data_IF_507414938199
#
_entry.id   IF_507414938199
#
_cell.length_a   1.000
_cell.length_b   1.000
_cell.length_c   1.000
_cell.angle_alpha   90.00
_cell.angle_beta   90.00
_cell.angle_gamma   90.00
#
_symmetry.space_group_name_H-M   'P 1'
#
loop_
_entity.id
_entity.type
_entity.pdbx_description
1 polymer ?
#
# COMPACT_ATOMS: atom_id res chain seq x y z
N UNK A 1 -23.13 34.93 16.01
CA UNK A 1 -21.88 33.82 15.80
C UNK A 1 -20.80 34.51 14.57
N UNK A 2 -20.09 34.41 15.17
CA UNK A 2 -18.95 34.80 13.99
C UNK A 2 -18.32 34.12 13.03
N UNK A 3 -18.37 33.89 11.64
CA UNK A 3 -17.70 32.88 10.82
C UNK A 3 -15.78 33.09 11.53
N UNK A 4 -15.92 31.95 11.22
CA UNK A 4 -14.28 31.70 11.42
C UNK A 4 -13.31 30.84 10.10
N UNK A 5 -13.94 29.94 9.81
CA UNK A 5 -13.00 28.88 8.85
C UNK A 5 -14.64 28.43 8.08
N UNK A 6 -14.55 28.62 6.67
CA UNK A 6 -16.06 28.17 5.42
C UNK A 6 -14.68 27.99 4.56
N UNK A 7 -14.90 26.52 3.85
CA UNK A 7 -14.24 26.17 3.27
C UNK A 7 -14.72 24.60 2.69
N UNK A 8 -14.70 24.29 1.63
CA UNK A 8 -15.13 22.94 0.95
C UNK A 8 -15.50 21.80 2.02
N UNK A 9 -14.62 21.87 2.76
CA UNK A 9 -14.65 20.22 3.77
C UNK A 9 -15.06 20.63 5.38
N UNK A 10 -14.97 21.55 5.97
CA UNK A 10 -15.82 22.04 7.16
C UNK A 10 -16.33 23.88 7.33
N UNK A 11 -17.18 24.30 7.77
CA UNK A 11 -17.99 25.34 8.39
C UNK A 11 -17.48 25.05 10.27
N UNK A 12 -16.58 26.26 10.33
CA UNK A 12 -16.41 26.79 11.95
C UNK A 12 -17.03 28.14 12.30
N UNK A 13 -17.61 28.24 13.50
CA UNK A 13 -17.95 29.49 13.92
C UNK A 13 -18.11 29.93 15.40
N UNK A 14 -17.78 30.95 15.91
CA UNK A 14 -17.88 31.18 16.98
C UNK A 14 -19.09 31.57 18.16
N UNK A 15 -19.98 30.57 19.00
CA UNK A 15 -20.44 31.49 19.18
C UNK A 15 -20.67 32.79 20.20
N UNK A 16 -21.78 32.85 20.52
CA UNK A 16 -21.93 34.39 21.29
C UNK A 16 -21.40 34.30 22.79
N UNK A 17 -21.42 32.77 23.64
CA UNK A 17 -21.27 31.81 24.94
C UNK A 17 -19.33 32.03 24.14
N UNK A 18 -18.95 32.09 23.20
CA UNK A 18 -17.54 31.89 22.80
C UNK A 18 -16.99 30.81 22.77
N UNK A 19 -18.09 29.68 22.33
CA UNK A 19 -18.28 28.05 22.18
C UNK A 19 -17.69 28.31 20.39
N UNK A 20 -16.92 27.17 19.84
CA UNK A 20 -16.67 27.11 18.73
C UNK A 20 -17.67 25.59 18.05
N UNK A 21 -18.27 26.17 17.53
CA UNK A 21 -18.99 24.88 16.60
C UNK A 21 -18.26 24.59 14.98
N UNK A 22 -18.04 23.37 14.85
CA UNK A 22 -17.50 23.15 14.01
C UNK A 22 -18.39 21.72 13.41
N UNK A 23 -18.91 22.16 11.86
CA UNK A 23 -19.99 21.62 11.06
C UNK A 23 -18.87 20.62 9.98
N UNK A 24 -19.01 19.42 9.70
CA UNK A 24 -17.92 18.68 8.49
C UNK A 24 -18.88 18.57 6.90
N UNK A 25 -18.20 19.21 6.09
CA UNK A 25 -18.97 18.79 4.85
C UNK A 25 -17.79 18.29 4.37
N UNK A 26 -18.57 17.92 2.84
CA UNK A 26 -17.68 17.35 1.89
C UNK A 26 -17.14 15.80 1.76
N UNK A 27 -15.95 15.56 1.10
CA UNK A 27 -15.74 13.84 1.10
C UNK A 27 -15.30 13.57 2.64
N UNK A 28 -15.93 12.25 2.71
CA UNK A 28 -15.36 12.18 4.34
C UNK A 28 -16.02 12.76 5.51
N UNK A 29 -16.76 13.40 5.43
CA UNK A 29 -17.05 14.63 6.63
C UNK A 29 -17.63 13.32 7.60
N UNK A 30 -18.14 12.09 7.90
CA UNK A 30 -18.75 11.19 8.75
C UNK A 30 -17.20 11.23 9.55
N UNK A 31 -15.82 10.04 8.50
CA UNK A 31 -14.81 9.94 9.04
C UNK A 31 -14.13 10.68 9.73
N UNK A 32 -13.84 12.22 9.40
CA UNK A 32 -13.13 12.96 9.52
C UNK A 32 -13.72 13.68 11.52
N UNK A 33 -15.35 13.49 11.21
CA UNK A 33 -16.21 13.67 12.33
C UNK A 33 -15.69 13.09 13.49
N UNK A 34 -16.02 11.44 13.56
CA UNK A 34 -15.77 10.32 14.21
C UNK A 34 -14.03 10.87 14.65
N UNK A 35 -13.27 10.80 13.95
CA UNK A 35 -11.88 10.96 14.44
C UNK A 35 -11.28 12.51 15.33
N UNK A 36 -11.84 13.07 14.78
CA UNK A 36 -11.99 14.32 15.39
C UNK A 36 -12.63 14.31 17.37
N UNK A 37 -13.44 13.49 17.17
CA UNK A 37 -14.27 13.63 18.13
C UNK A 37 -13.57 12.24 19.22
N UNK A 38 -13.04 11.33 18.24
CA UNK A 38 -12.40 10.42 19.13
C UNK A 38 -10.80 10.61 20.06
N UNK A 39 -9.78 11.56 19.17
CA UNK A 39 -8.61 12.70 19.59
C UNK A 39 -8.85 13.17 20.93
N UNK A 40 -9.55 14.15 20.49
CA UNK A 40 -10.38 15.14 21.57
C UNK A 40 -10.98 14.44 22.89
N UNK A 41 -11.98 13.36 23.03
CA UNK A 41 -12.12 12.44 23.95
C UNK A 41 -10.85 12.50 24.69
N UNK A 42 -9.54 11.41 23.94
CA UNK A 42 -8.41 11.18 24.23
C UNK A 42 -7.72 11.71 24.93
N UNK A 43 -7.34 12.72 24.52
CA UNK A 43 -6.80 14.24 24.85
C UNK A 43 -7.45 14.56 26.34
N UNK A 44 -8.64 14.40 26.26
CA UNK A 44 -9.28 15.04 27.53
C UNK A 44 -9.00 14.03 28.48
N UNK A 45 -9.14 12.79 28.06
CA UNK A 45 -8.48 11.47 29.68
C UNK A 45 -7.57 11.45 29.75
N UNK A 46 -6.14 11.96 29.29
CA UNK A 46 -5.17 12.41 29.39
C UNK A 46 -4.52 13.97 30.09
N UNK A 47 -5.67 14.53 30.33
CA UNK A 47 -5.57 16.12 31.01
C UNK A 47 -4.48 17.36 29.84
N UNK A 48 -4.48 17.00 28.69
CA UNK A 48 -3.96 17.64 27.76
C UNK A 48 -4.36 18.82 27.91
N UNK A 49 -4.00 20.33 28.64
CA UNK A 49 -4.69 21.51 29.00
C UNK A 49 -4.53 22.71 27.62
N UNK A 50 -3.49 21.96 26.16
CA UNK A 50 -3.61 23.41 25.04
C UNK A 50 -4.41 22.67 24.24
N UNK A 51 -5.09 22.09 24.29
CA UNK A 51 -5.93 21.29 22.83
C UNK A 51 -7.95 22.11 23.54
N UNK A 52 -8.54 22.10 21.88
CA UNK A 52 -10.19 22.38 22.71
C UNK A 52 -10.71 21.10 23.27
N UNK A 53 -11.05 21.25 24.53
CA UNK A 53 -12.31 20.14 25.36
C UNK A 53 -13.52 20.18 23.99
N UNK A 54 -13.94 19.42 23.92
CA UNK A 54 -15.34 18.57 23.64
C UNK A 54 -16.33 19.01 24.50
N UNK A 55 -17.23 19.40 24.09
CA UNK A 55 -18.29 19.73 25.14
C UNK A 55 -19.59 19.32 24.60
N UNK A 56 -19.94 19.04 22.88
CA UNK A 56 -20.70 18.64 22.63
C UNK A 56 -20.19 17.78 21.27
N UNK A 57 -20.84 16.48 20.60
CA UNK A 57 -20.93 16.20 19.51
C UNK A 57 -22.16 15.22 18.94
N UNK A 58 -22.75 16.15 18.07
CA UNK A 58 -23.99 15.88 17.30
C UNK A 58 -23.87 14.57 15.87
N UNK A 59 -24.00 13.73 15.79
CA UNK A 59 -23.44 12.62 14.58
C UNK A 59 -24.45 12.80 14.01
N UNK A 60 -25.98 12.97 14.01
CA UNK A 60 -26.92 13.10 12.38
C UNK A 60 -26.37 14.37 11.86
N UNK A 61 -25.91 15.63 12.54
CA UNK A 61 -25.59 16.89 12.28
C UNK A 61 -24.09 16.62 11.62
N UNK A 62 -23.29 15.98 11.92
CA UNK A 62 -21.73 16.03 11.61
C UNK A 62 -21.21 17.68 12.34
N UNK A 63 -21.20 17.58 13.22
CA UNK A 63 -21.33 18.74 13.98
C UNK A 63 -20.37 18.54 15.55
N UNK A 64 -19.38 19.36 15.87
CA UNK A 64 -18.62 19.17 17.31
C UNK A 64 -18.78 20.81 17.82
N UNK A 65 -19.14 20.77 19.09
CA UNK A 65 -18.96 22.19 20.02
C UNK A 65 -17.34 22.07 20.71
N UNK A 66 -16.80 22.82 20.48
CA UNK A 66 -15.31 22.64 21.27
C UNK A 66 -14.99 24.04 22.22
N UNK A 67 -14.43 23.75 23.37
CA UNK A 67 -13.94 24.84 23.92
C UNK A 67 -13.06 25.86 23.16
N UNK A 68 -13.03 27.32 23.06
CA UNK A 68 -11.82 28.03 22.21
C UNK A 68 -10.45 27.99 23.03
N UNK A 69 -9.90 28.12 22.18
CA UNK A 69 -8.34 27.86 22.38
C UNK A 69 -7.54 29.51 21.87
N UNK A 70 -8.11 30.40 21.93
CA UNK A 70 -8.00 31.65 21.62
C UNK A 70 -7.29 31.99 20.05
N UNK A 71 -7.03 33.09 19.79
CA UNK A 71 -7.03 33.58 18.37
C UNK A 71 -5.42 32.89 17.93
N UNK A 72 -6.11 32.85 16.50
CA UNK A 72 -5.20 32.23 15.32
C UNK A 72 -3.39 33.23 15.42
N UNK A 73 -2.33 32.56 15.45
CA UNK A 73 -1.33 32.86 14.97
C UNK A 73 -0.35 33.07 13.66
N UNK A 74 0.06 34.39 13.24
CA UNK A 74 0.32 34.56 12.03
C UNK A 74 2.08 33.48 11.92
N UNK A 75 2.93 34.18 13.21
CA UNK A 75 4.03 33.94 13.13
C UNK A 75 4.89 33.09 14.77
N UNK A 76 4.90 32.34 14.43
CA UNK A 76 5.53 30.77 15.02
C UNK A 76 7.26 30.69 14.91
N UNK A 77 8.46 31.08 15.62
CA UNK A 77 9.44 30.20 15.76
C UNK A 77 9.66 28.49 15.41
N UNK A 78 9.69 28.39 14.05
CA UNK A 78 9.68 26.44 13.86
C UNK A 78 10.22 25.79 15.18
N UNK A 79 11.30 26.12 15.80
CA UNK A 79 11.84 25.04 16.85
C UNK A 79 10.66 24.98 17.72
N UNK A 80 9.87 25.97 18.30
CA UNK A 80 8.92 26.38 18.73
C UNK A 80 7.67 25.38 18.59
N UNK A 81 7.27 25.99 17.09
CA UNK A 81 6.03 24.63 16.32
C UNK A 81 6.47 23.28 16.79
N UNK A 82 7.60 22.78 16.39
CA UNK A 82 8.17 21.62 16.53
C UNK A 82 8.02 21.15 18.08
N UNK A 83 8.32 21.58 18.78
CA UNK A 83 8.31 21.22 20.49
C UNK A 83 6.89 21.21 20.68
N UNK A 84 6.05 22.11 20.16
CA UNK A 84 4.39 21.93 20.76
C UNK A 84 4.10 20.59 20.21
N UNK A 85 4.05 20.29 19.04
CA UNK A 85 3.41 19.11 18.64
C UNK A 85 4.65 17.69 18.82
N UNK A 86 5.70 18.18 19.74
CA UNK A 86 5.91 16.70 20.49
C UNK A 86 5.92 16.75 21.61
N UNK A 87 5.01 18.04 22.25
CA UNK A 87 4.91 17.69 23.33
C UNK A 87 3.46 17.28 23.49
N UNK A 88 2.29 17.29 22.48
CA UNK A 88 1.47 16.30 21.51
C UNK A 88 1.28 15.32 22.17
N UNK A 89 2.52 14.78 21.78
CA UNK A 89 2.92 13.46 21.38
C UNK A 89 3.21 12.76 22.71
N UNK A 90 3.36 13.39 23.58
CA UNK A 90 3.23 12.69 24.91
C UNK A 90 1.92 12.33 25.67
N UNK A 91 1.35 13.19 25.37
CA UNK A 91 -0.70 12.81 25.69
C UNK A 91 -0.86 11.76 24.18
N UNK A 92 0.29 10.85 23.66
CA UNK A 92 -0.08 9.58 23.26
C UNK A 92 -1.33 10.69 22.08
N UNK A 93 -1.44 11.34 21.30
CA UNK A 93 -1.71 11.80 20.00
C UNK A 93 -0.46 12.61 19.05
N UNK A 94 -0.28 11.87 18.13
CA UNK A 94 -0.02 12.45 16.81
C UNK A 94 -0.39 13.62 15.89
N UNK A 95 -0.13 14.87 15.59
CA UNK A 95 -0.87 15.63 15.02
C UNK A 95 -0.34 15.53 13.73
N UNK A 96 -0.83 14.95 12.06
CA UNK A 96 -0.52 14.70 11.01
C UNK A 96 -0.34 15.98 10.20
N UNK A 97 -1.03 16.96 10.51
CA UNK A 97 -0.61 18.12 9.33
C UNK A 97 -0.07 19.30 10.83
N UNK A 98 0.82 19.26 11.21
CA UNK A 98 1.64 20.47 11.97
C UNK A 98 2.29 21.76 11.40
N UNK A 99 1.22 22.33 11.15
CA UNK A 99 1.26 23.53 10.08
C UNK A 99 0.94 24.60 11.40
N UNK A 100 1.25 25.99 10.90
CA UNK A 100 1.00 27.06 11.85
C UNK A 100 -0.75 27.54 12.01
N UNK A 101 -0.94 26.77 10.64
CA UNK A 101 -2.82 27.26 10.45
C UNK A 101 -3.41 26.41 11.78
N UNK A 102 -2.88 25.81 12.48
CA UNK A 102 -3.44 24.68 13.46
C UNK A 102 -3.13 25.37 14.76
N UNK A 103 -2.45 26.62 15.01
CA UNK A 103 -1.80 27.27 15.88
C UNK A 103 -2.40 28.11 16.81
N UNK A 104 -3.01 28.16 17.82
CA UNK A 104 -3.53 29.98 18.24
C UNK A 104 -2.88 29.83 19.89
N UNK A 105 -3.33 31.34 19.95
CA UNK A 105 -2.57 31.79 21.15
C UNK A 105 -3.38 32.19 22.23
N UNK A 106 -3.85 31.35 23.70
CA UNK A 106 -4.53 31.72 24.61
C UNK A 106 -3.70 32.85 25.35
N UNK A 107 -4.75 33.98 25.31
CA UNK A 107 -3.66 35.17 26.55
C UNK A 107 -4.12 34.58 27.86
N UNK A 108 -5.07 34.10 28.48
CA UNK A 108 -5.57 34.02 29.78
C UNK A 108 -4.46 33.38 30.52
N UNK A 109 -3.46 32.34 29.90
CA UNK A 109 -2.76 31.24 30.30
C UNK A 109 -1.07 31.24 29.56
N UNK A 110 -1.05 32.23 28.96
CA UNK A 110 -0.03 32.51 27.93
C UNK A 110 0.60 31.26 27.12
N UNK A 111 -0.58 30.49 27.28
CA UNK A 111 -0.18 29.43 26.18
C UNK A 111 -0.64 29.11 24.57
N UNK A 112 0.25 28.22 23.32
CA UNK A 112 0.26 27.83 22.30
C UNK A 112 -0.98 26.91 22.66
N UNK A 113 -1.85 26.36 21.19
CA UNK A 113 -2.81 25.33 21.37
C UNK A 113 -2.81 25.01 20.09
N UNK A 114 -3.09 23.53 20.01
CA UNK A 114 -3.03 22.84 18.78
C UNK A 114 -4.99 22.77 18.59
N UNK A 115 -5.43 23.11 17.69
CA UNK A 115 -6.45 22.95 17.08
C UNK A 115 -6.68 22.05 15.71
N UNK A 116 -8.03 22.10 15.73
CA UNK A 116 -8.26 21.27 14.23
C UNK A 116 -7.30 19.92 13.91
N UNK A 117 -8.09 18.51 14.97
CA UNK A 117 -7.88 17.69 15.25
C UNK A 117 -8.53 16.42 13.65
N UNK A 118 -8.58 16.97 12.48
CA UNK A 118 -9.27 15.94 12.26
C UNK A 118 -8.52 15.25 11.48
N UNK A 119 -6.71 15.35 11.08
CA UNK A 119 -5.72 14.33 10.71
C UNK A 119 -5.15 14.02 11.84
N UNK A 120 -5.45 13.80 12.91
CA UNK A 120 -4.39 13.51 14.18
C UNK A 120 -4.80 11.42 14.69
N UNK A 121 -3.44 10.74 14.90
CA UNK A 121 -3.74 10.15 15.38
C UNK A 121 -3.41 9.60 16.57
N UNK A 122 -4.15 9.19 17.18
CA UNK A 122 -3.89 8.63 18.84
C UNK A 122 -3.08 7.40 18.67
N UNK A 123 -1.69 7.83 19.45
CA UNK A 123 -0.35 7.03 19.42
C UNK A 123 -0.77 6.17 20.97
N UNK A 124 -0.86 4.81 20.67
CA UNK A 124 -1.31 4.11 21.63
C UNK A 124 -0.81 3.72 23.09
N UNK A 125 -1.64 4.17 24.14
CA UNK A 125 -1.34 3.65 25.49
C UNK A 125 -1.35 2.40 25.94
N UNK A 126 -0.54 1.73 26.32
CA UNK A 126 -0.26 0.44 26.07
C UNK A 126 -0.23 0.07 28.02
N UNK A 127 -1.54 -0.31 28.28
CA UNK A 127 -1.58 -0.78 29.81
C UNK A 127 -1.40 -2.44 29.84
N UNK A 128 -0.32 -2.93 29.89
CA UNK A 128 -0.12 -4.36 30.29
C UNK A 128 -1.06 -5.07 29.26
N UNK A 129 -1.13 -5.07 27.82
CA UNK A 129 -1.56 -6.00 27.04
C UNK A 129 -0.27 -6.15 25.37
N UNK A 130 -0.43 -7.32 25.01
CA UNK A 130 0.75 -7.14 24.12
C UNK A 130 0.50 -6.03 22.93
N UNK A 131 2.10 -5.95 22.49
CA UNK A 131 2.05 -4.55 21.30
C UNK A 131 2.17 -5.90 20.08
N UNK A 132 1.20 -5.35 18.94
CA UNK A 132 0.69 -5.99 17.86
C UNK A 132 2.09 -6.11 17.20
N UNK A 133 2.52 -7.26 17.12
CA UNK A 133 3.92 -7.43 17.18
C UNK A 133 3.74 -7.43 15.71
N UNK A 134 4.69 -6.63 14.96
CA UNK A 134 4.85 -6.18 13.76
C UNK A 134 5.65 -7.93 13.52
N UNK A 135 5.15 -8.27 11.91
CA UNK A 135 5.61 -9.21 12.03
C UNK A 135 7.28 -9.19 11.39
N UNK A 136 7.85 -9.93 11.91
CA UNK A 136 9.84 -10.61 10.63
C UNK A 136 9.06 -10.97 9.70
N UNK A 137 9.08 -10.10 8.51
CA UNK A 137 8.84 -10.90 6.73
C UNK A 137 10.22 -11.56 6.29
N UNK A 138 10.21 -12.83 6.16
CA UNK A 138 11.03 -13.73 5.44
C UNK A 138 10.76 -13.99 4.23
N UNK A 139 11.59 -13.66 2.80
CA UNK A 139 11.64 -13.92 1.82
C UNK A 139 12.69 -14.73 0.75
N UNK A 140 12.06 -15.35 -0.19
CA UNK A 140 12.84 -16.52 -1.50
C UNK A 140 12.12 -15.79 -2.81
N UNK A 141 12.97 -15.23 -3.59
CA UNK A 141 12.97 -14.90 -4.41
C UNK A 141 14.24 -15.68 -5.70
N UNK A 142 13.59 -16.27 -6.66
CA UNK A 142 14.20 -16.47 -7.95
C UNK A 142 13.41 -16.55 -9.21
N UNK A 143 14.21 -16.41 -10.37
CA UNK A 143 14.26 -15.97 -11.99
C UNK A 143 15.12 -16.63 -12.22
N UNK A 144 14.32 -17.77 -13.35
CA UNK A 144 14.90 -18.57 -14.21
C UNK A 144 14.54 -18.09 -15.90
N UNK A 145 15.27 -18.11 -16.98
CA UNK A 145 14.55 -17.69 -18.33
C UNK A 145 13.99 -19.62 -19.02
N UNK A 146 13.93 -20.41 -18.02
CA UNK A 146 13.54 -21.73 -18.86
C UNK A 146 14.18 -21.94 -19.98
N UNK A 147 13.99 -23.80 -20.55
CA UNK A 147 14.68 -23.93 -21.43
C UNK A 147 14.13 -23.36 -23.27
N UNK A 148 13.49 -23.13 -23.12
CA UNK A 148 13.28 -22.25 -24.96
C UNK A 148 13.60 -20.91 -25.39
N UNK A 149 13.60 -19.87 -24.06
CA UNK A 149 13.79 -18.78 -24.33
C UNK A 149 15.03 -18.21 -24.13
N UNK A 150 15.01 -17.45 -25.35
CA UNK A 150 16.67 -17.12 -25.70
C UNK A 150 17.19 -15.70 -24.54
N UNK A 151 16.42 -14.97 -23.85
CA UNK A 151 16.51 -13.76 -22.44
C UNK A 151 15.55 -14.27 -21.38
N UNK A 152 15.59 -13.44 -20.99
CA UNK A 152 14.93 -13.85 -19.46
C UNK A 152 14.32 -12.38 -19.20
N UNK A 153 13.07 -12.42 -19.63
CA UNK A 153 12.29 -10.64 -19.44
C UNK A 153 11.63 -10.51 -18.55
N UNK A 154 11.62 -11.83 -17.84
CA UNK A 154 10.83 -11.89 -16.15
C UNK A 154 11.91 -10.89 -15.55
N UNK A 155 11.40 -10.37 -14.21
CA UNK A 155 12.39 -9.31 -13.06
C UNK A 155 11.44 -9.92 -12.10
N UNK A 156 11.80 -9.75 -10.79
CA UNK A 156 11.98 -9.41 -9.39
C UNK A 156 11.98 -8.31 -8.97
N UNK A 157 11.45 -8.15 -7.75
CA UNK A 157 11.98 -6.57 -6.60
C UNK A 157 11.46 -7.31 -5.60
N UNK A 158 12.42 -6.89 -4.91
CA UNK A 158 12.16 -6.68 -3.21
C UNK A 158 13.18 -5.65 -2.74
N UNK A 159 12.30 -4.43 -2.24
CA UNK A 159 12.65 -3.23 -1.14
C UNK A 159 12.23 -3.60 -0.39
N UNK A 160 13.26 -2.35 0.61
CA UNK A 160 13.12 -2.23 2.31
C UNK A 160 13.37 -0.61 2.10
N UNK A 161 12.21 0.01 2.65
CA UNK A 161 12.36 1.78 2.29
C UNK A 161 11.39 2.49 3.68
N UNK A 162 12.23 3.36 4.14
CA UNK A 162 11.08 4.50 4.79
C UNK A 162 10.99 6.01 4.06
N UNK A 163 10.71 6.98 4.93
CA UNK A 163 10.53 8.20 4.51
C UNK A 163 11.91 9.24 4.47
N UNK A 164 12.89 8.18 4.41
CA UNK A 164 14.74 8.77 3.96
C UNK A 164 15.20 8.01 3.40
N UNK A 165 15.19 6.35 3.04
CA UNK A 165 16.23 5.50 3.13
C UNK A 165 15.50 4.37 2.12
N UNK A 166 16.52 4.15 1.06
CA UNK A 166 15.53 2.76 0.05
C UNK A 166 16.32 2.00 0.06
N UNK A 167 16.53 0.81 -0.15
CA UNK A 167 17.42 -0.47 0.09
C UNK A 167 17.02 -1.70 -1.10
N UNK A 168 17.38 -1.94 -1.88
CA UNK A 168 17.18 -3.17 -2.49
C UNK A 168 17.71 -4.29 -1.86
N UNK A 169 16.88 -5.47 -1.71
CA UNK A 169 16.96 -6.75 -0.87
C UNK A 169 17.74 -7.80 -1.83
N UNK A 170 18.43 -8.58 -0.78
CA UNK A 170 18.89 -9.40 -1.95
C UNK A 170 17.55 -10.84 -2.22
N UNK A 171 17.99 -12.32 -3.15
CA UNK A 171 17.12 -13.36 -3.52
C UNK A 171 16.30 -14.10 -1.97
N UNK A 172 16.84 -13.55 -0.79
CA UNK A 172 16.54 -14.37 0.12
C UNK A 172 16.99 -13.49 1.12
N UNK A 173 15.83 -13.42 2.37
CA UNK A 173 16.34 -12.78 3.62
C UNK A 173 14.76 -12.75 4.55
N UNK A 174 15.62 -12.17 5.58
CA UNK A 174 15.01 -11.79 6.79
C UNK A 174 14.86 -10.48 7.77
N UNK A 175 13.59 -9.55 7.57
CA UNK A 175 13.61 -8.71 8.40
C UNK A 175 12.27 -7.88 9.11
N UNK A 176 12.28 -7.74 10.08
CA UNK A 176 11.42 -7.24 10.93
C UNK A 176 10.54 -5.65 10.14
N UNK A 177 9.57 -6.02 10.06
CA UNK A 177 8.39 -4.90 9.56
C UNK A 177 8.09 -3.89 10.51
N UNK A 178 8.83 -3.99 11.78
CA UNK A 178 8.71 -2.54 12.26
C UNK A 178 8.60 -0.92 12.03
N UNK A 179 9.79 -1.00 11.96
CA UNK A 179 10.24 0.63 11.32
C UNK A 179 10.36 0.66 9.39
N UNK A 180 10.31 -0.12 9.04
CA UNK A 180 10.61 0.14 7.57
C UNK A 180 9.51 -0.72 6.65
N UNK A 181 8.89 -0.21 5.62
CA UNK A 181 7.92 -0.63 4.73
C UNK A 181 8.82 -1.84 3.43
N UNK A 182 7.94 -2.81 3.07
CA UNK A 182 8.53 -4.11 2.06
C UNK A 182 7.83 -3.52 0.67
N UNK A 183 8.55 -3.69 -0.12
CA UNK A 183 7.42 -4.07 -1.58
C UNK A 183 8.53 -5.12 -2.35
N UNK A 184 7.49 -5.97 -2.53
CA UNK A 184 7.80 -6.98 -3.74
C UNK A 184 7.14 -7.10 -5.10
N UNK A 185 7.78 -7.46 -6.14
CA UNK A 185 7.19 -7.29 -7.14
C UNK A 185 7.58 -7.87 -7.85
N UNK A 186 6.86 -8.78 -9.00
CA UNK A 186 6.96 -9.77 -10.20
C UNK A 186 6.41 -8.85 -11.25
N UNK A 187 7.22 -8.63 -12.52
CA UNK A 187 6.78 -8.48 -13.74
C UNK A 187 7.51 -9.23 -14.70
N UNK A 188 6.69 -9.26 -15.78
CA UNK A 188 6.73 -9.98 -16.68
C UNK A 188 7.06 -9.20 -18.36
N UNK A 189 8.06 -8.69 -18.58
CA UNK A 189 8.25 -7.89 -19.93
C UNK A 189 8.16 -8.42 -21.24
N UNK A 190 6.85 -8.10 -22.28
CA UNK A 190 6.83 -8.16 -23.49
C UNK A 190 7.06 -7.04 -24.48
N UNK A 191 7.91 -7.24 -25.87
CA UNK A 191 7.50 -6.90 -26.54
C UNK A 191 8.48 -7.38 -27.75
N UNK A 192 8.58 -6.47 -28.55
CA UNK A 192 9.80 -6.95 -29.99
C UNK A 192 11.26 -6.96 -29.30
N UNK A 193 12.74 -7.06 -30.53
CA UNK A 193 13.93 -7.05 -29.65
C UNK A 193 14.37 -6.30 -28.47
N UNK A 194 14.62 -7.05 -27.16
CA UNK A 194 14.84 -6.95 -26.10
C UNK A 194 14.17 -5.70 -25.27
N UNK A 195 12.95 -5.20 -25.73
CA UNK A 195 11.83 -4.73 -25.10
C UNK A 195 11.43 -5.05 -23.97
N UNK A 196 11.12 -5.92 -24.16
CA UNK A 196 10.89 -6.84 -22.40
C UNK A 196 11.39 -6.18 -21.30
N UNK A 197 12.92 -6.59 -21.58
CA UNK A 197 13.85 -6.41 -20.50
C UNK A 197 14.11 -4.65 -20.03
N UNK A 198 13.77 -4.09 -20.90
CA UNK A 198 13.52 -2.03 -20.49
C UNK A 198 12.30 -1.89 -20.13
N UNK A 199 11.18 -2.48 -20.49
CA UNK A 199 10.30 -2.59 -19.89
C UNK A 199 10.50 -2.87 -18.06
N UNK A 200 10.92 -4.01 -17.63
CA UNK A 200 11.10 -4.50 -16.60
C UNK A 200 12.30 -3.84 -15.50
N UNK A 201 12.39 -2.97 -16.26
CA UNK A 201 13.81 -1.78 -15.49
C UNK A 201 13.11 -1.08 -15.20
N UNK A 202 12.30 -0.17 -16.73
CA UNK A 202 11.64 1.26 -15.99
C UNK A 202 10.62 0.46 -14.82
N UNK A 203 9.69 -0.60 -15.09
CA UNK A 203 9.12 -0.63 -13.86
C UNK A 203 9.68 -0.83 -12.29
N UNK A 204 10.95 -1.41 -12.46
CA UNK A 204 11.76 -1.56 -11.12
C UNK A 204 12.32 -0.26 -10.52
N UNK A 205 12.49 0.84 -11.42
CA UNK A 205 13.88 1.78 -11.38
C UNK A 205 12.28 3.19 -10.54
N UNK A 206 10.76 2.83 -11.66
CA UNK A 206 9.87 3.76 -10.43
C UNK A 206 9.46 3.23 -9.15
N UNK A 207 9.25 1.82 -9.03
CA UNK A 207 8.79 1.80 -7.97
C UNK A 207 9.72 1.84 -6.86
N UNK A 208 10.71 2.15 -7.17
CA UNK A 208 12.06 2.36 -6.08
C UNK A 208 12.48 3.94 -6.15
N UNK A 209 11.53 4.45 -6.54
CA UNK A 209 11.38 5.99 -6.38
C UNK A 209 9.81 6.34 -6.22
N UNK A 210 8.96 6.00 -6.73
CA UNK A 210 7.15 6.55 -6.16
C UNK A 210 6.90 5.83 -5.05
N UNK A 211 7.03 4.64 -5.23
CA UNK A 211 6.46 3.70 -3.57
C UNK A 211 6.84 4.36 -2.38
N UNK A 212 8.69 4.55 -2.25
CA UNK A 212 8.88 5.17 -1.30
C UNK A 212 8.03 6.32 -0.46
N UNK A 213 7.59 7.45 -1.65
CA UNK A 213 7.25 8.96 -0.85
C UNK A 213 5.67 8.59 -0.40
N UNK A 214 5.09 7.59 -0.54
CA UNK A 214 3.68 6.68 0.23
C UNK A 214 4.36 5.86 1.52
N UNK A 215 5.26 5.81 1.94
CA UNK A 215 5.44 5.46 3.17
C UNK A 215 4.84 5.87 4.61
N UNK A 216 4.14 6.91 4.54
CA UNK A 216 3.47 7.48 5.57
C UNK A 216 1.99 7.69 5.19
N UNK A 217 1.64 7.19 4.19
CA UNK A 217 0.02 7.95 3.82
C UNK A 217 -0.53 6.13 3.92
N UNK A 218 0.14 5.31 4.00
CA UNK A 218 -0.94 3.77 4.24
C UNK A 218 -0.81 3.56 5.91
N UNK A 219 -1.84 4.43 6.72
CA UNK A 219 -2.44 4.81 7.69
C UNK A 219 -3.42 2.80 8.07
N UNK A 220 -3.32 2.16 8.66
CA UNK A 220 -4.77 1.41 9.11
C UNK A 220 -6.60 2.19 9.34
N UNK A 221 -7.13 1.71 8.29
CA UNK A 221 -8.25 2.35 8.13
C UNK A 221 -8.50 3.42 7.31
N UNK A 222 -7.47 4.48 6.94
CA UNK A 222 -7.77 5.13 5.70
C UNK A 222 -7.40 4.93 4.55
N UNK A 223 -8.82 4.15 4.24
CA UNK A 223 -8.65 3.42 2.80
C UNK A 223 -8.59 4.22 1.41
N UNK A 224 -7.77 5.38 1.57
CA UNK A 224 -7.63 6.37 0.80
C UNK A 224 -5.89 6.73 0.19
N UNK A 225 -5.17 6.26 0.83
CA UNK A 225 -3.68 6.78 0.51
C UNK A 225 -2.94 5.86 -0.08
N UNK A 226 -3.31 4.12 0.27
CA UNK A 226 -2.26 3.62 -0.69
C UNK A 226 -2.88 3.72 -1.97
N UNK A 227 -4.21 3.49 -1.93
CA UNK A 227 -4.84 3.08 -3.60
C UNK A 227 -4.44 4.65 -4.40
N UNK A 228 -4.31 5.79 -4.10
CA UNK A 228 -3.86 6.84 -4.60
C UNK A 228 -2.82 6.64 -4.87
N UNK A 229 -1.79 6.24 -3.98
CA UNK A 229 0.02 6.28 -4.16
C UNK A 229 0.10 4.97 -5.54
N UNK A 230 -0.47 3.82 -5.49
CA UNK A 230 -0.52 2.75 -6.53
C UNK A 230 -0.68 3.32 -7.73
N UNK A 231 -1.80 4.04 -7.27
CA UNK A 231 -2.37 4.52 -9.33
C UNK A 231 -1.46 5.27 -9.68
N UNK A 232 -1.00 6.60 -8.83
CA UNK A 232 -0.21 6.86 -9.59
C UNK A 232 1.42 6.31 -9.86
N UNK A 233 1.92 5.82 -8.98
CA UNK A 233 2.74 4.94 -9.56
C UNK A 233 2.42 3.83 -10.71
N UNK A 234 1.66 3.31 -10.81
CA UNK A 234 1.01 2.22 -12.14
C UNK A 234 0.99 2.99 -13.16
N UNK A 235 -0.16 4.40 -13.16
CA UNK A 235 -0.20 5.75 -13.88
C UNK A 235 1.34 6.18 -14.67
N UNK A 236 2.21 6.44 -13.53
CA UNK A 236 3.40 6.82 -14.16
C UNK A 236 4.39 6.23 -14.66
N UNK A 237 4.44 4.39 -14.22
CA UNK A 237 5.29 3.23 -15.16
C UNK A 237 4.44 3.73 -16.70
N UNK A 238 2.71 3.07 -16.52
CA UNK A 238 2.09 2.88 -18.20
C UNK A 238 2.59 4.01 -18.68
N UNK A 239 3.13 5.80 -18.38
CA UNK A 239 3.15 6.63 -19.38
C UNK A 239 4.71 6.64 -19.78
N UNK A 240 5.69 6.18 -18.88
CA UNK A 240 6.64 6.20 -19.66
C UNK A 240 7.04 5.39 -20.10
N UNK A 241 6.51 3.69 -20.35
CA UNK A 241 6.38 2.92 -20.80
C UNK A 241 5.83 3.42 -22.53
N UNK A 242 4.71 3.97 -22.70
CA UNK A 242 4.02 4.50 -23.50
C UNK A 242 4.80 5.59 -24.27
N UNK A 243 5.86 6.28 -23.93
CA UNK A 243 6.32 7.33 -23.92
C UNK A 243 7.62 7.20 -24.91
N UNK A 244 7.91 5.77 -24.14
CA UNK A 244 9.45 5.37 -24.78
C UNK A 244 9.34 4.01 -26.36
N UNK A 245 8.39 3.62 -26.30
CA UNK A 245 7.47 3.24 -27.52
C UNK A 245 7.38 3.94 -28.84
N UNK A 246 6.72 5.45 -28.20
CA UNK A 246 6.43 6.33 -29.11
C UNK A 246 8.02 6.78 -29.59
N UNK A 247 8.74 6.88 -28.78
CA UNK A 247 10.11 7.77 -29.17
C UNK A 247 11.10 6.81 -29.90
N UNK A 248 11.24 5.47 -29.77
CA UNK A 248 12.18 4.90 -29.77
C UNK A 248 11.22 3.29 -31.10
N UNK A 249 11.76 3.24 -32.05
CA UNK A 249 11.03 2.33 -32.85
C UNK A 249 11.50 0.74 -32.39
N UNK A 250 12.78 0.13 -31.56
CA UNK A 250 12.88 -0.18 -31.13
C UNK A 250 12.29 -1.11 -29.84
N UNK A 251 11.91 -0.10 -29.40
CA UNK A 251 10.67 0.27 -27.99
C UNK A 251 9.14 -0.47 -28.37
N UNK A 252 8.57 0.06 -29.79
CA UNK A 252 7.38 0.05 -30.28
C UNK A 252 6.46 -1.15 -29.74
N UNK A 253 5.85 -0.81 -28.94
CA UNK A 253 4.48 -2.20 -28.63
C UNK A 253 5.60 -2.47 -26.86
N UNK A 254 6.15 -1.97 -26.72
CA UNK A 254 7.17 -2.55 -24.95
C UNK A 254 6.02 -2.12 -23.94
N UNK A 255 5.94 -3.67 -23.71
CA UNK A 255 4.59 -3.22 -22.21
C UNK A 255 5.40 -4.61 -21.34
N UNK A 256 4.66 -4.15 -19.78
CA UNK A 256 4.93 -5.29 -19.09
C UNK A 256 3.43 -5.78 -18.13
N UNK A 257 3.45 -6.67 -17.58
CA UNK A 257 2.46 -7.19 -16.29
C UNK A 257 3.50 -6.69 -14.96
N UNK A 258 2.52 -6.52 -13.80
CA UNK A 258 3.11 -5.82 -13.19
C UNK A 258 1.75 -6.68 -11.83
N UNK A 259 2.62 -7.18 -10.79
CA UNK A 259 2.48 -7.51 -9.55
C UNK A 259 2.83 -7.30 -8.08
N UNK A 260 2.54 -6.24 -7.79
CA UNK A 260 3.09 -5.50 -6.78
C UNK A 260 2.46 -5.91 -4.96
N UNK A 261 3.42 -6.68 -3.85
CA UNK A 261 2.65 -6.44 -3.30
C UNK A 261 3.37 -4.78 -1.91
N UNK A 262 3.05 -4.41 -1.52
CA UNK A 262 3.69 -3.89 -0.48
C UNK A 262 2.98 -3.61 1.18
N UNK A 263 4.19 -4.12 2.13
CA UNK A 263 3.31 -4.42 3.54
C UNK A 263 4.52 -3.37 4.39
N UNK A 264 3.48 -3.17 5.01
CA UNK A 264 3.19 -1.98 6.19
C UNK A 264 2.57 -2.76 7.31
N UNK A 265 3.31 -2.41 8.85
CA UNK A 265 3.40 -3.13 9.95
C UNK A 265 1.31 -3.80 9.85
N UNK A 266 1.26 -4.70 10.12
CA UNK A 266 -0.16 -5.85 10.17
C UNK A 266 -0.74 -5.32 8.58
N UNK A 267 -0.45 -4.69 7.46
CA UNK A 267 -0.61 -5.07 5.94
C UNK A 267 0.12 -4.90 5.14
N UNK A 268 -1.03 -5.74 4.28
CA UNK A 268 -0.19 -5.81 2.55
C UNK A 268 -1.21 -5.13 1.89
N UNK A 269 -0.99 -4.13 1.49
CA UNK A 269 -1.68 -3.50 0.02
C UNK A 269 -0.74 -4.37 -1.16
N UNK A 270 -2.07 -4.26 -2.07
CA UNK A 270 -1.52 -4.88 -3.32
C UNK A 270 -1.65 -4.36 -4.62
N UNK A 271 -0.97 -4.23 -5.95
CA UNK A 271 -1.61 -3.77 -7.34
C UNK A 271 -1.17 -5.12 -7.99
N UNK A 272 -1.97 -5.06 -9.36
CA UNK A 272 -1.56 -5.53 -10.01
C UNK A 272 -2.54 -5.80 -11.30
N UNK A 273 -1.55 -6.17 -12.97
CA UNK A 273 -1.73 -5.33 -14.48
C UNK A 273 -1.22 -6.80 -15.09
N UNK A 274 -1.73 -7.26 -16.19
CA UNK A 274 -1.81 -8.68 -16.48
C UNK A 274 -2.26 -9.72 -16.47
N UNK A 275 -1.26 -10.61 -16.72
CA UNK A 275 -1.58 -12.08 -15.88
C UNK A 275 -0.35 -12.77 -15.10
N UNK A 276 0.57 -12.47 -14.27
CA UNK A 276 0.83 -12.46 -13.10
C UNK A 276 0.05 -12.35 -12.28
N UNK A 277 0.55 -13.39 -11.19
CA UNK A 277 -0.41 -13.77 -9.78
C UNK A 277 0.29 -13.18 -8.51
N UNK A 278 -0.67 -12.98 -7.68
CA UNK A 278 -0.43 -12.80 -5.83
C UNK A 278 -1.58 -13.60 -5.70
N UNK A 279 -0.80 -14.95 -4.49
CA UNK A 279 -1.42 -15.99 -3.89
C UNK A 279 -1.35 -15.38 -2.33
N UNK A 280 -2.73 -15.68 -1.80
CA UNK A 280 -2.47 -15.74 -0.01
C UNK A 280 -2.84 -17.10 0.58
N UNK A 281 -2.11 -17.21 1.25
CA UNK A 281 -1.83 -18.30 2.00
C UNK A 281 -1.85 -18.88 3.27
N UNK A 282 -3.10 -18.08 4.17
CA UNK A 282 -3.50 -18.29 5.79
C UNK A 282 -2.45 -19.69 6.61
N UNK A 283 -2.34 -19.39 7.21
CA UNK A 283 -2.36 -20.57 8.09
C UNK A 283 -3.32 -21.57 8.63
N UNK A 284 -2.71 -23.20 7.91
CA UNK A 284 -3.97 -23.68 7.79
C UNK A 284 -4.92 -24.11 7.14
N UNK A 285 -4.71 -23.07 6.77
CA UNK A 285 -6.05 -22.66 5.07
C UNK A 285 -5.74 -23.44 3.77
N UNK A 286 -6.47 -23.18 2.76
CA UNK A 286 -5.78 -23.40 1.44
C UNK A 286 -5.22 -22.14 0.14
N UNK A 287 -4.73 -22.35 -0.54
CA UNK A 287 -4.55 -21.17 -1.62
C UNK A 287 -5.17 -20.43 -1.96
N UNK A 288 -5.30 -19.36 -2.04
CA UNK A 288 -6.20 -18.35 -2.94
C UNK A 288 -5.42 -16.94 -3.81
N UNK A 289 -5.96 -17.03 -5.15
CA UNK A 289 -5.60 -16.07 -5.38
C UNK A 289 -6.31 -14.73 -4.97
N UNK A 290 -5.38 -13.97 -4.77
CA UNK A 290 -6.07 -12.79 -4.98
C UNK A 290 -6.38 -11.73 -6.02
N UNK A 291 -5.58 -11.96 -7.39
CA UNK A 291 -5.49 -11.13 -8.33
C UNK A 291 -6.61 -11.58 -9.12
N UNK A 292 -6.59 -10.98 -10.26
CA UNK A 292 -7.29 -11.57 -11.40
C UNK A 292 -6.81 -11.50 -13.02
N UNK A 293 -6.41 -12.48 -13.38
CA UNK A 293 -5.74 -12.57 -14.89
C UNK A 293 -6.63 -11.68 -15.45
N UNK A 294 -5.64 -10.19 -16.18
CA UNK A 294 -6.34 -9.78 -17.20
C UNK A 294 -6.35 -10.18 -19.02
N UNK A 295 -6.87 -11.68 -18.92
CA UNK A 295 -7.24 -11.80 -20.40
C UNK A 295 -7.93 -12.84 -20.49
N UNK A 296 -8.85 -13.21 -21.62
CA UNK A 296 -9.88 -13.53 -22.28
C UNK A 296 -10.16 -14.79 -21.18
N UNK A 297 -8.86 -15.62 -21.20
CA UNK A 297 -9.08 -17.06 -20.37
C UNK A 297 -9.27 -16.66 -18.78
N UNK A 298 -8.41 -15.79 -18.37
CA UNK A 298 -8.63 -14.80 -16.83
C UNK A 298 -10.26 -14.43 -16.73
N UNK A 299 -10.61 -13.49 -17.88
CA UNK A 299 -12.34 -13.75 -17.83
C UNK A 299 -13.34 -14.62 -17.54
N UNK A 300 -13.35 -15.59 -18.63
CA UNK A 300 -13.66 -16.95 -18.63
C UNK A 300 -14.19 -17.68 -17.24
N UNK A 301 -12.75 -18.10 -16.15
CA UNK A 301 -12.65 -18.64 -15.55
C UNK A 301 -12.83 -17.96 -14.62
N UNK A 302 -12.92 -16.43 -14.40
CA UNK A 302 -14.02 -15.77 -13.33
C UNK A 302 -15.47 -15.81 -13.01
N UNK A 303 -15.93 -15.88 -14.70
CA UNK A 303 -17.60 -15.97 -15.09
C UNK A 303 -17.83 -17.04 -14.59
N UNK A 304 -17.20 -18.50 -14.04
CA UNK A 304 -17.16 -20.02 -13.82
C UNK A 304 -17.52 -20.74 -15.74
N UNK A 305 -16.87 -19.88 -16.65
CA UNK A 305 -17.44 -20.54 -18.25
C UNK A 305 -16.14 -21.86 -18.65
N UNK A 306 -15.24 -21.77 -17.85
CA UNK A 306 -14.43 -22.66 -18.24
C UNK A 306 -13.55 -23.50 -16.24
N UNK A 307 -13.28 -24.40 -16.41
CA UNK A 307 -12.56 -24.80 -15.58
C UNK A 307 -10.60 -24.57 -15.57
N UNK A 308 -10.06 -24.61 -14.53
CA UNK A 308 -8.66 -24.60 -14.24
C UNK A 308 -8.02 -25.52 -15.73
N UNK A 309 -8.38 -26.68 -15.98
CA UNK A 309 -7.76 -27.55 -16.67
C UNK A 309 -7.93 -27.03 -18.01
N UNK A 310 -9.10 -26.63 -18.57
CA UNK A 310 -9.53 -25.82 -19.98
C UNK A 310 -9.53 -24.55 -20.05
N UNK A 311 -9.07 -23.89 -19.40
CA UNK A 311 -8.40 -22.37 -19.20
C UNK A 311 -6.74 -22.59 -19.44
N UNK A 312 -5.64 -23.83 -19.26
CA UNK A 312 -4.81 -24.10 -19.62
C UNK A 312 -4.25 -24.93 -20.88
N UNK A 313 -5.31 -25.16 -21.23
CA UNK A 313 -5.45 -25.90 -22.57
C UNK A 313 -5.71 -24.87 -23.21
N UNK A 314 -6.93 -23.96 -23.57
CA UNK A 314 -6.94 -22.70 -23.77
C UNK A 314 -6.70 -22.05 -25.34
N UNK A 315 -7.12 -22.06 -26.65
CA UNK A 315 -5.91 -21.55 -27.45
C UNK A 315 -5.66 -19.91 -27.18
N UNK A 316 -6.54 -19.56 -26.68
CA UNK A 316 -5.91 -18.09 -26.32
C UNK A 316 -5.44 -17.38 -24.60
N UNK A 317 -4.77 -18.62 -24.45
CA UNK A 317 -4.17 -18.67 -22.46
C UNK A 317 -3.40 -17.17 -22.62
N UNK A 318 -2.58 -17.02 -23.90
CA UNK A 318 -1.41 -16.02 -23.71
C UNK A 318 -1.58 -14.75 -24.24
N UNK A 319 -3.12 -14.49 -24.71
CA UNK A 319 -3.60 -12.72 -24.91
C UNK A 319 -3.81 -11.95 -23.34
N UNK A 320 -3.36 -11.36 -23.36
CA UNK A 320 -3.77 -10.27 -22.76
C UNK A 320 -4.55 -8.96 -23.27
N UNK A 321 -5.41 -8.50 -22.05
CA UNK A 321 -6.31 -7.10 -22.96
C UNK A 321 -5.88 -6.09 -22.37
N UNK A 322 -5.39 -6.76 -20.78
CA UNK A 322 -4.23 -5.09 -19.86
C UNK A 322 -3.37 -5.52 -19.64
N UNK A 323 -1.78 -4.69 -20.14
CA UNK A 323 -1.35 -4.57 -19.42
C UNK A 323 -0.38 -3.39 -19.22
N UNK A 324 0.87 -3.07 -18.83
CA UNK A 324 1.61 -1.58 -18.93
C UNK A 324 2.26 -1.45 -19.60
N UNK A 325 1.54 -0.37 -20.56
CA UNK A 325 2.22 0.00 -21.79
C UNK A 325 1.98 -0.83 -22.83
N UNK A 326 2.64 -1.44 -23.75
CA UNK A 326 1.43 -2.33 -25.04
C UNK A 326 0.63 -1.65 -26.30
N UNK A 327 0.84 0.03 -26.44
CA UNK A 327 0.01 0.51 -27.24
C UNK A 327 -1.50 0.71 -26.58
N UNK A 328 -1.73 0.34 -24.95
CA UNK A 328 -2.55 0.63 -24.24
C UNK A 328 -2.71 1.76 -24.08
N UNK A 329 -4.10 2.58 -24.32
CA UNK A 329 -4.62 3.99 -24.48
C UNK A 329 -4.78 4.16 -22.65
N UNK A 330 -5.60 3.41 -22.11
CA UNK A 330 -6.08 3.12 -20.86
C UNK A 330 -5.91 1.79 -19.79
N UNK A 331 -5.28 1.66 -18.79
CA UNK A 331 -5.27 1.08 -17.57
C UNK A 331 -5.94 0.92 -16.85
N UNK A 332 -6.43 -0.05 -16.34
CA UNK A 332 -7.72 -0.58 -14.73
C UNK A 332 -7.12 -1.65 -13.97
N UNK A 333 -5.94 -1.16 -13.42
CA UNK A 333 -5.51 -2.37 -12.24
C UNK A 333 -6.27 -2.62 -11.29
N UNK A 334 -5.80 -3.81 -10.57
CA UNK A 334 -6.57 -4.66 -9.24
C UNK A 334 -5.59 -3.74 -8.68
N UNK A 335 -6.49 -2.98 -7.63
CA UNK A 335 -5.64 -2.73 -5.88
C UNK A 335 -6.61 -3.16 -5.13
N UNK A 336 -5.72 -3.58 -3.56
CA UNK A 336 -6.72 -4.06 -3.03
C UNK A 336 -5.73 -4.44 -1.52
N UNK A 337 -6.26 -4.71 -0.02
CA UNK A 337 -5.60 -4.20 1.21
C UNK A 337 -6.35 -5.92 1.68
N UNK A 338 -5.25 -6.63 2.72
CA UNK A 338 -5.42 -7.53 3.70
C UNK A 338 -4.71 -6.92 4.88
N UNK A 339 -5.38 -7.44 6.20
CA UNK A 339 -4.59 -7.90 7.62
C UNK A 339 -3.52 -8.77 6.84
N UNK A 340 -2.36 -8.44 7.34
CA UNK A 340 -0.95 -9.55 7.31
C UNK A 340 -1.09 -9.79 8.59
N UNK A 341 -1.03 -11.38 9.24
CA UNK A 341 -0.71 -11.84 10.44
C UNK A 341 -0.13 -12.96 10.51
N UNK A 342 0.90 -13.41 11.12
CA UNK A 342 2.04 -14.06 11.61
C UNK A 342 1.38 -15.64 11.10
N UNK A 343 2.54 -16.18 10.50
CA UNK A 343 1.82 -16.98 9.37
C UNK A 343 1.83 -17.17 7.87
N UNK A 344 0.69 -15.72 7.46
CA UNK A 344 0.38 -15.31 6.55
C UNK A 344 1.79 -15.63 5.31
N UNK A 345 1.62 -16.32 4.18
CA UNK A 345 2.61 -16.50 3.01
C UNK A 345 1.49 -16.19 1.99
N UNK A 346 2.51 -15.27 1.13
CA UNK A 346 1.90 -14.79 -0.22
C UNK A 346 2.97 -14.89 -1.17
N UNK A 347 3.03 -15.72 -2.35
CA UNK A 347 3.17 -15.61 -3.53
C UNK A 347 3.29 -15.04 -4.63
N UNK A 348 3.53 -14.02 -5.12
CA UNK A 348 4.20 -13.47 -6.61
C UNK A 348 4.93 -14.30 -7.51
N UNK A 349 3.91 -14.55 -8.50
CA UNK A 349 4.79 -15.19 -9.82
C UNK A 349 3.90 -14.67 -10.76
N UNK A 350 5.20 -15.11 -12.05
CA UNK A 350 4.78 -15.03 -13.51
C UNK A 350 4.00 -16.23 -13.88
N UNK A 351 3.66 -15.83 -15.30
CA UNK A 351 2.59 -17.23 -15.95
C UNK A 351 3.44 -18.42 -16.35
N UNK A 352 4.80 -18.69 -16.43
CA UNK A 352 5.56 -19.30 -16.42
C UNK A 352 5.49 -20.29 -14.99
N UNK A 353 5.17 -20.04 -14.24
CA UNK A 353 5.05 -20.73 -13.10
C UNK A 353 4.16 -21.83 -13.02
N UNK A 354 3.09 -20.79 -13.15
CA UNK A 354 1.93 -21.35 -13.03
C UNK A 354 1.22 -22.39 -14.35
N UNK A 355 1.99 -22.18 -15.57
CA UNK A 355 2.14 -23.83 -16.30
C UNK A 355 2.46 -24.74 -16.12
N UNK A 356 3.20 -24.69 -15.30
CA UNK A 356 3.85 -25.36 -14.49
C UNK A 356 3.82 -26.24 -13.53
N UNK A 357 2.39 -25.87 -13.22
CA UNK A 357 2.46 -25.77 -11.61
C UNK A 357 1.05 -25.58 -11.29
N UNK A 358 -0.15 -26.68 -10.83
CA UNK A 358 -1.21 -26.27 -10.68
C UNK A 358 -1.63 -25.81 -9.26
N UNK A 359 -2.71 -25.00 -8.71
CA UNK A 359 -2.66 -24.93 -7.45
C UNK A 359 -2.20 -25.60 -6.32
N UNK A 360 -2.80 -26.67 -6.29
CA UNK A 360 -2.45 -27.35 -5.22
C UNK A 360 -0.96 -27.83 -5.67
N UNK A 361 -0.34 -27.61 -6.66
CA UNK A 361 1.22 -28.22 -6.42
C UNK A 361 1.86 -26.86 -5.55
N UNK A 362 1.60 -25.39 -5.76
CA UNK A 362 1.80 -24.36 -5.32
C UNK A 362 1.71 -24.49 -3.59
N UNK A 363 0.47 -24.67 -3.00
CA UNK A 363 0.06 -25.01 -1.60
C UNK A 363 1.18 -25.67 -1.07
N UNK A 364 1.13 -27.00 -1.77
CA UNK A 364 2.16 -27.84 -1.67
C UNK A 364 3.80 -27.43 -1.04
N UNK A 365 4.14 -26.96 -2.08
CA UNK A 365 5.33 -26.57 -1.80
C UNK A 365 6.07 -25.38 -1.04
N UNK A 366 5.06 -24.45 -1.43
CA UNK A 366 5.36 -23.02 -0.12
C UNK A 366 5.20 -23.84 0.77
N UNK A 367 4.42 -24.52 1.32
CA UNK A 367 4.07 -25.04 3.03
C UNK A 367 4.92 -26.33 3.54
N UNK A 368 5.87 -26.92 2.43
CA UNK A 368 7.01 -28.17 2.89
C UNK A 368 8.21 -27.50 4.00
N UNK A 369 8.53 -28.41 4.37
CA UNK A 369 9.65 -27.73 5.68
C UNK A 369 10.50 -28.20 4.37
N UNK A 370 11.70 -27.71 4.17
CA UNK A 370 13.28 -27.88 3.66
C UNK A 370 13.86 -27.05 3.70
N UNK A 371 15.07 -27.46 3.86
CA UNK A 371 16.26 -26.61 3.58
C UNK A 371 16.80 -25.67 2.17
N UNK A 372 16.32 -26.25 1.45
CA UNK A 372 16.36 -25.43 0.01
C UNK A 372 15.30 -23.62 0.65
N UNK A 373 15.32 -22.77 -0.16
CA UNK A 373 14.97 -21.68 -0.33
C UNK A 373 13.06 -22.24 -1.36
N UNK A 374 11.62 -21.41 -0.53
CA UNK A 374 10.46 -21.88 -1.34
C UNK A 374 10.73 -21.60 -2.54
N UNK A 375 10.70 -20.78 -3.52
CA UNK A 375 10.90 -20.00 -4.92
C UNK A 375 12.43 -21.08 -5.65
N UNK A 376 13.46 -21.48 -5.17
CA UNK A 376 14.41 -22.56 -5.75
C UNK A 376 13.22 -23.87 -5.62
N UNK A 377 12.75 -24.37 -5.09
CA UNK A 377 11.69 -25.37 -5.03
C UNK A 377 10.80 -25.40 -6.27
N UNK A 378 10.43 -24.27 -5.93
CA UNK A 378 9.14 -23.79 -7.09
C UNK A 378 9.45 -23.73 -8.18
N UNK A 379 10.59 -23.08 -9.00
CA UNK A 379 11.31 -22.93 -9.76
C UNK A 379 11.51 -24.18 -10.37
N UNK A 380 12.24 -25.09 -9.69
CA UNK A 380 13.01 -27.01 -10.20
C UNK A 380 11.86 -27.34 -10.19
N UNK A 381 10.73 -27.15 -9.19
CA UNK A 381 9.47 -28.24 -9.97
C UNK A 381 8.89 -27.76 -11.63
N UNK A 382 8.54 -26.38 -11.46
CA UNK A 382 8.36 -25.91 -12.78
C UNK A 382 9.01 -25.89 -14.01
N UNK A 383 10.41 -26.11 -13.64
CA UNK A 383 11.18 -26.56 -14.86
C UNK A 383 10.96 -28.01 -15.06
N UNK A 384 10.67 -28.99 -14.37
CA UNK A 384 10.94 -30.05 -14.72
C UNK A 384 9.47 -30.71 -15.17
N UNK A 385 8.39 -29.76 -15.14
CA UNK A 385 7.19 -29.93 -15.85
C UNK A 385 6.54 -29.35 -16.76
N UNK A 386 7.20 -28.08 -17.28
CA UNK A 386 6.86 -27.47 -18.60
C UNK A 386 8.62 -26.62 -18.81
N UNK A 387 8.81 -25.71 -18.14
CA UNK A 387 9.82 -25.24 -18.37
C UNK A 387 10.15 -24.10 -19.97
N UNK A 388 8.75 -23.81 -20.26
CA UNK A 388 8.73 -23.60 -22.11
C UNK A 388 8.90 -21.48 -21.53
N UNK A 389 8.61 -21.20 -20.85
CA UNK A 389 8.41 -19.73 -20.68
C UNK A 389 9.69 -19.43 -19.86
N UNK A 390 9.93 -18.04 -19.46
CA UNK A 390 10.22 -17.46 -18.20
C UNK A 390 9.83 -17.83 -16.84
N UNK A 391 10.66 -17.90 -15.80
CA UNK A 391 9.23 -18.65 -14.69
C UNK A 391 10.13 -17.54 -13.10
N UNK A 392 9.60 -17.08 -12.99
CA UNK A 392 9.65 -16.13 -11.71
C UNK A 392 8.53 -16.62 -10.74
N UNK A 393 9.03 -16.77 -9.01
CA UNK A 393 8.85 -16.59 -8.08
C UNK A 393 9.39 -15.84 -6.98
N UNK A 394 8.72 -15.16 -6.32
CA UNK A 394 8.53 -14.35 -5.51
C UNK A 394 7.77 -14.81 -3.73
N UNK A 395 8.34 -15.33 -2.39
CA UNK A 395 7.99 -15.50 -1.66
C UNK A 395 7.89 -14.78 -0.38
N UNK A 396 6.84 -15.07 -0.03
CA UNK A 396 7.20 -13.74 1.29
C UNK A 396 6.06 -14.22 2.42
N UNK A 397 6.94 -14.54 3.56
CA UNK A 397 6.71 -15.28 4.66
C UNK A 397 6.56 -14.31 5.88
N UNK A 398 5.35 -14.22 6.36
CA UNK A 398 5.18 -13.49 7.53
C UNK A 398 5.42 -14.36 9.27
N UNK A 399 6.24 -13.98 9.85
CA UNK A 399 6.91 -14.68 10.39
C UNK A 399 6.01 -14.20 11.95
N UNK A 400 6.11 -14.99 13.03
CA UNK A 400 5.87 -14.38 14.47
C UNK A 400 7.04 -13.82 14.80
N UNK A 401 6.66 -12.46 15.62
CA UNK A 401 7.84 -11.75 15.94
C UNK A 401 8.78 -12.06 16.83
#
# INVERSE_FOLDING_TARGET
MHEVKNTQRALVRIGYDGLVHKTFRGPQAYARFENEVRVLRHLEQRGCGFVPRLIEADEPGLKIITTNCGSRVEQVNPERLKELFAELETFGVRHDDPEIRNITYRPTDGRFCIIDFEFAAILDETPGGARPSAPTLRWSGLTHRGHVRTNNEDTFLALEFDGREVRYLGKTGEASSLRTDFAFAVSDGMGGANSGEFASRITKDKITHLLPKGFRLAVPGLSSGYDATLRELFGAIHYDLLKLGQSYEECRGMGTTLSLAWFTPGWIYFGHIGDSRIYHLPPGGGIHQLTNDHGHVGWLRRNGRINEREAREHPMRNLLNQALGAEHQFIDPQFGALPCAPGDRYLLCSDGLTEGLWDRQLNEIVRAASDLPVAQRLIDTALANAGRDNITALVVEALAP
#
